data_IF_156693659138
#
_entry.id   IF_156693659138
#
_cell.length_a   1.000
_cell.length_b   1.000
_cell.length_c   1.000
_cell.angle_alpha   90.00
_cell.angle_beta   90.00
_cell.angle_gamma   90.00
#
_symmetry.space_group_name_H-M   'P 1'
#
loop_
_entity.id
_entity.type
_entity.pdbx_description
1 polymer ?
#
# COMPACT_ATOMS: atom_id res chain seq x y z
N UNK A 1 29.31 -4.01 -1.44
CA UNK A 1 28.20 -5.13 -1.38
C UNK A 1 27.40 -4.72 -1.74
N UNK A 2 26.82 -5.48 -2.37
CA UNK A 2 24.91 -4.95 -2.55
C UNK A 2 23.95 -5.10 -1.46
N UNK A 3 23.20 -3.40 -1.35
CA UNK A 3 22.67 -3.41 -0.76
C UNK A 3 20.97 -3.40 -1.29
N UNK A 4 19.76 -4.09 -0.04
CA UNK A 4 18.97 -4.05 -0.58
C UNK A 4 17.95 -3.64 -0.46
N UNK A 5 16.65 -2.58 0.02
CA UNK A 5 15.66 -2.40 0.27
C UNK A 5 14.54 -3.04 1.00
N UNK A 6 14.54 -3.49 2.28
CA UNK A 6 13.39 -4.97 3.18
C UNK A 6 12.12 -4.60 2.81
N UNK A 7 11.60 -5.39 2.02
CA UNK A 7 9.87 -5.54 2.01
C UNK A 7 8.96 -5.45 3.01
N UNK A 8 9.22 -5.71 4.34
CA UNK A 8 8.62 -4.93 5.27
C UNK A 8 8.81 -4.23 6.50
N UNK A 9 10.36 -3.65 6.60
CA UNK A 9 10.84 -2.75 7.00
C UNK A 9 10.95 -1.16 6.31
N UNK A 10 11.44 -1.57 5.07
CA UNK A 10 12.31 -0.40 4.22
C UNK A 10 13.47 0.47 4.47
N UNK A 11 14.29 -0.69 5.24
CA UNK A 11 15.47 -0.32 5.56
C UNK A 11 16.22 -0.81 4.81
N UNK A 12 17.08 -0.57 4.21
CA UNK A 12 18.33 -0.80 3.68
C UNK A 12 19.28 -1.81 4.45
N UNK A 13 19.73 -3.08 4.23
CA UNK A 13 19.99 -4.09 4.71
C UNK A 13 21.28 -4.78 3.39
N UNK A 14 22.27 -5.24 3.94
CA UNK A 14 23.24 -6.12 3.13
C UNK A 14 22.70 -7.40 2.34
N UNK A 15 22.67 -7.65 1.32
CA UNK A 15 22.49 -8.61 1.04
C UNK A 15 23.51 -9.77 1.16
N UNK A 16 22.50 -10.71 1.82
CA UNK A 16 23.51 -11.87 2.37
C UNK A 16 23.93 -12.61 0.78
N UNK A 17 25.40 -12.76 0.96
CA UNK A 17 26.15 -13.56 0.03
C UNK A 17 25.68 -15.07 -0.54
N UNK A 18 24.84 -15.79 0.65
CA UNK A 18 24.22 -17.00 0.56
C UNK A 18 23.24 -17.37 0.35
N UNK A 19 22.36 -15.95 0.40
CA UNK A 19 20.81 -15.75 -0.18
C UNK A 19 20.69 -14.77 -0.89
N UNK A 20 21.24 -15.05 -2.87
CA UNK A 20 20.81 -14.31 -3.39
C UNK A 20 19.58 -13.36 -3.80
N UNK A 21 18.03 -14.69 -3.26
CA UNK A 21 17.20 -13.48 -3.47
C UNK A 21 16.33 -13.24 -2.24
N UNK A 22 17.55 -12.77 -1.28
CA UNK A 22 16.55 -11.95 -0.25
C UNK A 22 16.25 -10.65 -0.43
N UNK A 23 14.97 -10.77 0.05
CA UNK A 23 14.06 -9.18 0.01
C UNK A 23 13.34 -8.69 1.59
N UNK A 24 14.30 -9.15 2.80
CA UNK A 24 13.77 -9.26 3.82
C UNK A 24 15.38 -9.20 4.80
N UNK A 25 14.82 -8.05 5.45
CA UNK A 25 16.36 -7.88 6.17
C UNK A 25 16.34 -8.81 7.51
N UNK A 26 17.54 -9.57 8.17
CA UNK A 26 17.46 -10.42 8.91
C UNK A 26 16.72 -9.90 10.53
N UNK A 27 16.12 -8.56 10.46
CA UNK A 27 15.41 -8.83 11.77
C UNK A 27 14.05 -9.71 11.94
N UNK A 28 13.63 -10.39 13.17
CA UNK A 28 13.03 -11.12 13.51
C UNK A 28 11.42 -10.84 12.51
N UNK A 29 10.95 -9.33 13.21
CA UNK A 29 9.95 -9.05 12.60
C UNK A 29 9.73 -9.07 11.05
N UNK A 30 10.79 -8.77 10.42
CA UNK A 30 10.38 -8.75 8.90
C UNK A 30 10.94 -10.36 8.30
N UNK A 31 11.24 -11.04 9.21
CA UNK A 31 11.08 -12.70 9.26
C UNK A 31 9.88 -13.43 9.26
N UNK A 32 9.11 -12.56 10.40
CA UNK A 32 7.68 -13.67 10.51
C UNK A 32 7.01 -12.55 8.78
N UNK A 33 7.27 -11.15 8.72
CA UNK A 33 6.73 -11.26 7.98
C UNK A 33 6.79 -11.86 6.29
N UNK A 34 7.83 -12.19 6.69
CA UNK A 34 8.54 -13.02 5.01
C UNK A 34 7.82 -14.07 5.03
N UNK A 35 7.55 -14.76 6.06
CA UNK A 35 7.37 -16.52 6.21
C UNK A 35 5.56 -15.85 6.15
N UNK A 36 5.06 -15.71 6.84
CA UNK A 36 3.54 -14.98 6.74
C UNK A 36 3.39 -14.83 4.98
N UNK A 37 3.91 -13.75 3.92
CA UNK A 37 4.13 -13.62 2.63
C UNK A 37 3.81 -15.15 1.87
N UNK A 38 4.82 -15.64 2.07
CA UNK A 38 5.64 -16.79 1.52
C UNK A 38 4.13 -17.38 1.98
N UNK A 39 3.69 -18.08 3.02
CA UNK A 39 2.14 -18.93 3.54
C UNK A 39 1.19 -18.18 2.43
N UNK A 40 0.75 -17.05 2.69
CA UNK A 40 -0.67 -16.72 1.35
C UNK A 40 -0.36 -17.03 0.09
N UNK A 41 1.20 -16.39 0.13
CA UNK A 41 1.51 -16.79 -1.62
C UNK A 41 1.01 -18.50 -2.05
N UNK A 42 1.65 -19.68 -1.33
CA UNK A 42 1.37 -21.00 -1.30
C UNK A 42 0.00 -21.13 -1.23
N UNK A 43 -0.90 -20.58 -0.13
CA UNK A 43 -2.25 -20.67 0.24
C UNK A 43 -3.17 -20.33 -0.91
N UNK A 44 -2.53 -19.81 -1.92
CA UNK A 44 -3.25 -19.19 -2.70
C UNK A 44 -2.79 -19.51 -4.11
N UNK A 45 -1.57 -20.22 -4.80
CA UNK A 45 -1.13 -20.45 -6.01
C UNK A 45 -1.02 -22.27 -5.81
N UNK A 46 -1.00 -22.96 -4.80
CA UNK A 46 -0.97 -24.23 -4.19
C UNK A 46 -2.37 -24.89 -3.63
N UNK A 47 -2.86 -25.84 -4.55
CA UNK A 47 -4.26 -26.33 -3.99
C UNK A 47 -4.02 -27.19 -3.04
N UNK A 48 -3.10 -27.85 -3.32
CA UNK A 48 -2.67 -29.06 -2.30
C UNK A 48 -2.05 -28.83 -1.14
N UNK A 49 -1.15 -27.63 -1.25
CA UNK A 49 -0.87 -26.84 0.31
C UNK A 49 -1.82 -26.29 1.21
N UNK A 50 -2.92 -25.99 -0.10
CA UNK A 50 -4.09 -25.54 0.97
C UNK A 50 -5.20 -26.34 1.60
N UNK A 51 -5.68 -27.75 0.79
CA UNK A 51 -6.00 -28.79 1.52
C UNK A 51 -5.11 -29.73 2.58
N UNK A 52 -4.11 -29.75 2.20
CA UNK A 52 -3.13 -30.74 3.32
C UNK A 52 -3.49 -29.60 4.51
N UNK A 53 -3.32 -28.40 4.19
CA UNK A 53 -3.24 -27.77 5.94
C UNK A 53 -4.96 -27.37 6.39
N UNK A 54 -5.77 -27.35 5.71
CA UNK A 54 -7.08 -27.74 5.71
C UNK A 54 -7.34 -29.19 6.69
N UNK A 55 -6.78 -30.28 6.10
CA UNK A 55 -7.07 -31.31 6.42
C UNK A 55 -6.57 -31.59 7.94
N UNK A 56 -5.06 -30.89 8.06
CA UNK A 56 -4.25 -31.16 8.87
C UNK A 56 -5.31 -30.39 10.45
N UNK A 57 -5.45 -29.07 9.74
CA UNK A 57 -6.12 -28.36 11.06
C UNK A 57 -7.56 -29.15 11.45
N UNK A 58 -8.50 -29.85 10.48
CA UNK A 58 -9.70 -30.47 10.42
C UNK A 58 -9.30 -32.00 11.89
N UNK A 59 -8.08 -32.50 11.01
CA UNK A 59 -7.33 -34.00 12.39
C UNK A 59 -7.22 -33.12 13.37
N UNK A 60 -6.29 -32.10 13.48
CA UNK A 60 -6.26 -31.90 15.03
C UNK A 60 -7.22 -30.96 15.54
N UNK A 61 -8.23 -30.68 15.47
CA UNK A 61 -9.70 -30.19 15.61
C UNK A 61 -10.23 -31.42 16.51
N UNK A 62 -10.68 -32.66 15.53
CA UNK A 62 -10.92 -33.83 15.96
C UNK A 62 -10.17 -34.40 17.36
N UNK A 63 -8.80 -34.76 16.99
CA UNK A 63 -7.90 -35.23 17.64
C UNK A 63 -8.45 -34.30 19.21
N UNK A 64 -8.55 -33.22 19.79
CA UNK A 64 -8.31 -32.04 20.71
C UNK A 64 -9.71 -31.52 20.78
N UNK A 65 -10.75 -32.19 20.85
CA UNK A 65 -12.32 -31.15 21.54
C UNK A 65 -12.34 -30.59 22.36
N UNK A 66 -12.77 -29.26 22.67
CA UNK A 66 -12.23 -28.38 23.43
C UNK A 66 -11.46 -27.82 24.04
N UNK A 67 -10.49 -27.84 23.36
CA UNK A 67 -8.86 -27.34 23.56
C UNK A 67 -9.11 -25.55 23.29
N UNK A 68 -9.62 -25.41 22.46
CA UNK A 68 -9.77 -24.02 22.23
C UNK A 68 -10.92 -23.57 22.63
N UNK A 69 -11.34 -23.93 24.04
CA UNK A 69 -12.56 -23.20 24.93
C UNK A 69 -11.46 -23.29 26.02
N UNK A 70 -10.78 -24.53 26.82
CA UNK A 70 -10.05 -23.95 28.00
C UNK A 70 -8.86 -23.32 27.31
N UNK A 71 -8.41 -23.48 26.48
CA UNK A 71 -7.41 -22.02 26.03
C UNK A 71 -7.78 -20.80 26.16
N UNK A 72 -8.66 -20.45 25.93
CA UNK A 72 -9.27 -19.11 26.01
C UNK A 72 -9.88 -18.75 27.42
N UNK A 73 -10.54 -19.75 27.95
CA UNK A 73 -10.31 -19.68 29.47
C UNK A 73 -9.18 -19.36 30.00
N UNK A 74 -8.33 -20.23 30.11
CA UNK A 74 -6.77 -19.98 30.50
C UNK A 74 -6.07 -18.75 30.45
N UNK A 75 -6.66 -17.88 29.31
CA UNK A 75 -5.99 -16.91 28.74
C UNK A 75 -7.32 -15.79 28.42
N UNK A 76 -7.25 -15.11 29.17
CA UNK A 76 -8.59 -14.65 29.20
C UNK A 76 -7.93 -13.16 28.40
N UNK A 77 -7.33 -12.47 28.81
CA UNK A 77 -6.49 -11.55 28.28
C UNK A 77 -6.23 -10.97 26.92
N UNK A 78 -5.88 -12.47 26.40
CA UNK A 78 -5.17 -12.83 25.05
C UNK A 78 -6.65 -12.88 24.42
N UNK A 79 -8.31 -13.62 24.56
CA UNK A 79 -9.21 -14.01 24.07
C UNK A 79 -9.58 -12.51 24.11
N UNK A 80 -9.93 -11.60 25.04
CA UNK A 80 -10.04 -10.17 24.97
C UNK A 80 -9.26 -9.42 23.94
N UNK A 81 -8.36 -9.27 23.63
CA UNK A 81 -8.04 -8.31 23.09
C UNK A 81 -7.96 -8.93 21.48
N UNK A 82 -7.84 -10.43 21.60
CA UNK A 82 -8.25 -11.22 19.89
C UNK A 82 -9.61 -10.31 19.64
N UNK A 83 -10.87 -10.31 20.23
CA UNK A 83 -11.75 -10.08 20.40
C UNK A 83 -11.71 -8.82 19.82
N UNK A 84 -11.39 -7.87 20.38
CA UNK A 84 -11.51 -6.45 20.50
C UNK A 84 -10.97 -5.87 18.98
N UNK A 85 -9.63 -6.73 18.70
CA UNK A 85 -9.30 -6.47 17.69
C UNK A 85 -9.78 -6.87 16.46
N UNK A 86 -10.25 -7.97 16.02
CA UNK A 86 -11.87 -8.61 15.47
C UNK A 86 -12.85 -7.98 15.22
N UNK A 87 -13.16 -7.11 16.58
CA UNK A 87 -14.37 -5.88 16.01
C UNK A 87 -13.72 -4.75 14.73
N UNK A 88 -12.68 -4.87 15.25
CA UNK A 88 -12.05 -3.07 14.61
C UNK A 88 -11.86 -3.90 13.18
N UNK A 89 -10.87 -5.07 12.98
CA UNK A 89 -11.01 -5.63 11.49
C UNK A 89 -12.62 -5.77 10.65
N UNK A 90 -13.56 -6.11 11.79
CA UNK A 90 -14.62 -6.55 11.41
C UNK A 90 -15.38 -5.17 10.57
N UNK A 91 -15.46 -4.11 11.79
CA UNK A 91 -15.40 -2.82 11.53
C UNK A 91 -15.29 -2.25 10.18
N UNK A 92 -13.92 -2.22 9.69
CA UNK A 92 -13.06 -1.88 8.58
C UNK A 92 -13.40 -2.84 7.22
N UNK A 93 -13.86 -4.04 7.54
CA UNK A 93 -14.41 -4.76 6.20
C UNK A 93 -16.00 -4.37 6.22
N UNK A 94 -16.97 -4.07 7.11
CA UNK A 94 -18.18 -3.45 6.53
C UNK A 94 -18.35 -1.89 5.90
N UNK A 95 -17.42 -1.02 6.40
CA UNK A 95 -17.36 0.03 5.49
C UNK A 95 -15.11 -0.11 4.90
N UNK A 96 -15.37 -0.81 4.31
CA UNK A 96 -13.81 -0.92 3.40
C UNK A 96 -13.84 1.09 3.79
N UNK A 97 -13.38 1.28 4.02
CA UNK A 97 -12.83 2.99 3.41
C UNK A 97 -13.46 3.39 2.43
N UNK A 98 -14.31 4.68 2.78
CA UNK A 98 -14.63 5.59 1.55
C UNK A 98 -13.23 6.23 1.69
N UNK A 99 -12.33 5.93 0.83
CA UNK A 99 -10.72 6.32 0.68
C UNK A 99 -11.78 7.43 0.53
N UNK A 100 -11.20 8.33 1.30
CA UNK A 100 -11.81 9.80 1.61
C UNK A 100 -11.56 10.37 0.21
N UNK A 101 -12.87 10.27 -0.89
CA UNK A 101 -12.71 10.86 -1.88
C UNK A 101 -12.98 12.26 -1.41
N UNK A 102 -12.76 12.84 -0.96
CA UNK A 102 -12.75 14.45 -0.24
C UNK A 102 -11.19 14.28 0.58
N UNK A 103 -10.29 13.50 0.48
CA UNK A 103 -9.64 13.97 1.35
C UNK A 103 -8.08 13.62 0.58
N UNK A 104 -8.14 13.97 -0.83
CA UNK A 104 -7.09 14.30 -1.72
C UNK A 104 -7.54 15.92 -2.03
N UNK A 105 -6.11 16.58 -0.95
CA UNK A 105 -5.96 18.00 -1.51
C UNK A 105 -6.40 18.28 -2.66
N UNK A 106 -7.44 18.90 -3.55
CA UNK A 106 -7.15 19.50 -4.55
C UNK A 106 -6.55 20.30 -4.47
N UNK A 107 -5.11 20.16 -4.52
CA UNK A 107 -4.35 21.62 -5.16
C UNK A 107 -5.18 22.13 -6.58
N UNK A 108 -5.59 21.75 -7.59
CA UNK A 108 -5.95 21.68 -8.83
C UNK A 108 -6.96 21.75 -9.20
N UNK A 109 -8.09 22.43 -8.29
CA UNK A 109 -9.33 23.26 -9.47
C UNK A 109 -8.49 24.41 -9.84
N UNK A 110 -7.83 24.38 -11.17
CA UNK A 110 -7.22 25.43 -11.71
C UNK A 110 -9.08 26.16 -11.90
N UNK A 111 -9.68 26.82 -11.68
CA UNK A 111 -10.91 27.76 -11.97
C UNK A 111 -10.64 27.98 -13.47
N UNK A 112 -11.05 27.87 -14.25
CA UNK A 112 -11.69 28.17 -15.83
C UNK A 112 -11.55 29.35 -15.57
N UNK A 113 -9.75 30.44 -15.60
CA UNK A 113 -9.64 31.91 -15.58
C UNK A 113 -10.39 32.00 -17.05
N UNK A 114 -11.60 32.95 -16.39
CA UNK A 114 -11.84 33.80 -18.27
C UNK A 114 -10.53 34.95 -18.51
N UNK A 115 -9.63 34.83 -18.70
CA UNK A 115 -8.78 35.90 -19.34
C UNK A 115 -9.29 36.36 -20.30
N UNK A 116 -9.40 37.54 -20.24
CA UNK A 116 -9.39 38.45 -21.29
C UNK A 116 -8.43 38.78 -22.19
N UNK A 117 -9.34 38.16 -23.39
CA UNK A 117 -8.04 38.14 -24.39
C UNK A 117 -7.68 39.75 -24.84
N UNK A 118 -6.50 40.41 -24.49
CA UNK A 118 -6.47 41.76 -25.02
C UNK A 118 -6.57 41.94 -26.25
N UNK A 119 -5.91 41.13 -27.32
CA UNK A 119 -5.69 40.60 -28.44
C UNK A 119 -4.59 40.09 -29.12
N UNK A 120 -4.89 39.79 -30.84
CA UNK A 120 -3.41 39.02 -31.25
C UNK A 120 -2.23 40.11 -31.42
N UNK A 121 -0.54 39.53 -31.62
CA UNK A 121 0.11 40.14 -31.47
C UNK A 121 1.07 39.10 -32.32
N UNK A 122 1.87 39.97 -33.31
CA UNK A 122 3.15 39.66 -33.26
C UNK A 122 4.53 40.57 -33.22
N UNK A 123 5.45 39.29 -32.42
CA UNK A 123 6.36 39.73 -32.14
C UNK A 123 7.65 39.45 -33.40
N UNK A 124 7.82 40.28 -33.76
CA UNK A 124 8.75 40.93 -34.69
C UNK A 124 10.48 40.90 -34.14
N UNK A 125 11.22 39.98 -34.63
CA UNK A 125 12.57 40.07 -34.04
C UNK A 125 13.28 41.30 -34.64
N UNK A 126 13.78 42.66 -33.65
CA UNK A 126 14.49 43.27 -34.17
C UNK A 126 16.12 42.76 -34.76
N UNK A 127 16.74 42.04 -33.99
CA UNK A 127 18.53 41.55 -34.73
C UNK A 127 18.48 40.13 -34.94
N UNK A 128 17.46 39.53 -35.53
CA UNK A 128 17.64 38.74 -36.58
C UNK A 128 16.72 37.94 -37.79
N UNK A 129 17.26 37.97 -38.67
CA UNK A 129 16.06 37.48 -39.67
C UNK A 129 15.55 36.18 -39.52
N UNK A 130 14.25 36.15 -38.54
CA UNK A 130 13.68 34.95 -38.17
C UNK A 130 11.86 35.43 -38.04
N UNK A 131 11.54 34.54 -39.04
CA UNK A 131 9.60 34.96 -39.15
C UNK A 131 8.96 35.58 -37.80
N UNK A 132 8.46 36.82 -38.13
CA UNK A 132 7.27 36.89 -36.76
C UNK A 132 6.41 35.57 -36.08
N UNK A 133 6.76 35.77 -34.63
CA UNK A 133 5.83 34.63 -33.60
C UNK A 133 4.53 35.51 -33.29
N UNK A 134 3.44 34.66 -34.08
CA UNK A 134 2.33 35.03 -33.29
C UNK A 134 1.64 34.85 -31.79
N UNK A 135 1.41 35.91 -31.14
CA UNK A 135 1.11 35.82 -30.01
C UNK A 135 -0.22 36.27 -29.45
N UNK A 136 -0.89 35.37 -28.22
CA UNK A 136 -2.21 35.79 -27.76
C UNK A 136 -1.50 36.78 -26.18
N UNK A 137 -2.23 37.73 -26.27
CA UNK A 137 -1.86 38.21 -24.66
C UNK A 137 -3.25 38.31 -23.89
N UNK A 138 -3.07 38.25 -22.53
CA UNK A 138 -4.28 38.09 -21.76
C UNK A 138 -4.43 38.80 -20.66
N UNK A 139 -5.39 39.67 -20.28
CA UNK A 139 -5.06 39.93 -18.88
C UNK A 139 -5.39 39.22 -18.26
N UNK A 140 -4.26 39.17 -16.99
CA UNK A 140 -4.54 38.22 -15.49
C UNK A 140 -5.03 39.25 -14.72
N UNK A 141 -5.99 38.88 -14.22
CA UNK A 141 -6.78 39.87 -13.22
C UNK A 141 -6.12 39.60 -11.59
N UNK A 142 -5.31 40.60 -10.89
CA UNK A 142 -4.77 40.56 -9.64
C UNK A 142 -6.01 40.59 -8.78
N UNK A 143 -6.15 39.57 -8.09
CA UNK A 143 -6.79 39.41 -6.91
C UNK A 143 -5.89 39.51 -5.49
#
# INVERSE_FOLDING_TARGET
>A
MEEIVCCSCGDLCERSVRHKNQCYCPKPGCQRARKAAWKRYKMRTDPDYRFNQRLSSQTWAKAHPGYWSAYRKRHPEKAERNRLLQAIRNRRRRHPLQVDRQLIAKVDASSVNQFKTVGQYWLVPVIAKVDALKVNIFEVPIR
#
